data_IF_011918967760
#
_entry.id   IF_011918967760
#
_cell.length_a   1.000
_cell.length_b   1.000
_cell.length_c   1.000
_cell.angle_alpha   90.00
_cell.angle_beta   90.00
_cell.angle_gamma   90.00
#
_symmetry.space_group_name_H-M   'P 1'
#
loop_
_entity.id
_entity.type
_entity.pdbx_description
1 polymer ?
#
# COMPACT_ATOMS: atom_id res chain seq x y z
N UNK A 1 -7.47 14.02 -18.57
CA UNK A 1 -6.65 13.61 -17.83
C UNK A 1 -6.05 12.24 -17.81
N UNK A 2 -5.03 12.05 -17.86
CA UNK A 2 -4.55 10.58 -17.65
C UNK A 2 -4.62 9.93 -16.50
N UNK A 3 -4.82 8.67 -16.06
CA UNK A 3 -5.33 8.54 -14.78
C UNK A 3 -3.70 7.72 -14.35
N UNK A 4 -3.54 8.27 -13.27
CA UNK A 4 -2.12 7.87 -12.70
C UNK A 4 -2.15 6.23 -12.29
N UNK A 5 -1.26 5.58 -12.27
CA UNK A 5 -1.05 3.86 -12.29
C UNK A 5 -1.49 3.74 -10.87
N UNK A 6 -1.39 4.51 -9.54
CA UNK A 6 -2.08 4.19 -8.39
C UNK A 6 -3.15 5.07 -8.41
N UNK A 7 -3.99 5.74 -8.93
CA UNK A 7 -5.21 6.45 -9.07
C UNK A 7 -5.50 7.93 -8.53
N UNK A 8 -6.40 8.22 -7.73
CA UNK A 8 -6.57 9.33 -6.69
C UNK A 8 -5.44 9.28 -5.63
N UNK A 9 -4.86 10.44 -5.31
CA UNK A 9 -3.98 10.67 -4.60
C UNK A 9 -4.28 11.35 -3.15
N UNK A 10 -4.50 10.72 -1.88
CA UNK A 10 -4.89 11.12 -0.73
C UNK A 10 -3.76 11.63 -0.02
N UNK A 11 -4.02 13.04 0.20
CA UNK A 11 -2.40 13.59 1.05
C UNK A 11 -3.09 13.46 2.42
N UNK A 12 -2.37 13.14 3.63
CA UNK A 12 -2.75 13.24 5.21
C UNK A 12 -2.15 14.22 5.34
N UNK A 13 -1.77 15.10 6.13
CA UNK A 13 -1.16 15.63 7.34
C UNK A 13 -1.52 16.01 8.69
N UNK A 14 -0.33 15.99 9.67
CA UNK A 14 -0.36 16.45 10.84
C UNK A 14 0.79 16.74 11.23
N UNK A 15 0.88 17.72 11.96
CA UNK A 15 2.11 18.83 12.36
C UNK A 15 3.24 18.41 11.02
N UNK A 16 4.49 18.53 11.18
CA UNK A 16 5.48 17.99 10.22
C UNK A 16 5.61 16.49 9.10
N UNK A 17 4.34 16.05 10.05
CA UNK A 17 4.34 14.57 9.00
C UNK A 17 2.92 14.72 7.67
N UNK A 18 3.30 14.23 6.66
CA UNK A 18 2.83 14.04 5.59
C UNK A 18 2.52 12.70 5.03
N UNK A 19 1.70 11.65 4.67
CA UNK A 19 1.54 10.96 3.98
C UNK A 19 0.52 10.94 2.59
N UNK A 20 0.90 10.25 1.79
CA UNK A 20 0.06 10.15 0.63
C UNK A 20 -0.40 8.81 0.52
N UNK A 21 -1.57 8.30 0.97
CA UNK A 21 -2.47 7.44 0.49
C UNK A 21 -2.79 7.38 -0.72
N UNK A 22 -3.06 6.04 -1.42
CA UNK A 22 -3.59 6.10 -2.96
C UNK A 22 -4.95 5.40 -3.09
N UNK A 23 -5.74 5.45 -3.90
CA UNK A 23 -6.76 4.97 -4.44
C UNK A 23 -6.78 3.12 -4.30
N UNK A 24 -5.85 3.31 -5.45
CA UNK A 24 -5.54 1.61 -6.04
C UNK A 24 -4.67 0.89 -4.80
N UNK A 25 -5.64 -0.09 -4.18
CA UNK A 25 -5.43 -0.95 -2.89
C UNK A 25 -4.85 -0.34 -1.43
N UNK A 26 -4.80 0.93 -2.05
CA UNK A 26 -5.04 1.57 -0.50
C UNK A 26 -3.69 1.83 0.08
N UNK A 27 -2.53 1.79 -0.38
CA UNK A 27 -1.21 1.64 -0.40
C UNK A 27 -0.73 3.11 -0.08
N UNK A 28 0.20 3.52 0.85
CA UNK A 28 0.97 3.90 1.45
C UNK A 28 1.98 4.44 0.12
N UNK A 29 1.62 5.73 -0.85
CA UNK A 29 2.90 5.61 -1.56
C UNK A 29 4.38 6.87 -1.06
N UNK A 30 3.48 7.87 -0.27
CA UNK A 30 5.18 8.25 0.46
C UNK A 30 4.76 8.73 1.88
N UNK A 31 6.03 8.69 2.89
CA UNK A 31 5.80 9.38 4.29
C UNK A 31 7.00 9.87 4.80
N UNK A 32 6.45 11.69 5.02
CA UNK A 32 8.21 12.51 5.26
C UNK A 32 8.02 12.95 6.62
N UNK A 33 8.37 13.06 7.45
CA UNK A 33 8.35 13.67 8.41
C UNK A 33 9.58 14.90 8.27
N UNK A 34 9.02 16.20 8.71
CA UNK A 34 9.92 17.28 8.36
C UNK A 34 10.84 17.40 7.66
N UNK A 35 10.68 17.19 6.35
CA UNK A 35 11.72 16.53 5.01
C UNK A 35 12.08 15.58 4.93
N UNK A 36 12.38 14.47 5.87
CA UNK A 36 12.80 13.19 6.01
C UNK A 36 11.72 12.22 5.17
N UNK A 37 12.48 11.41 3.86
CA UNK A 37 11.58 10.21 3.71
C UNK A 37 11.91 9.48 5.07
N UNK A 38 10.45 9.14 5.23
CA UNK A 38 10.32 7.77 6.35
C UNK A 38 10.01 6.27 5.71
N UNK A 39 9.42 6.58 4.44
CA UNK A 39 9.19 5.08 3.70
C UNK A 39 10.19 5.58 2.32
N UNK A 40 10.25 4.44 1.57
CA UNK A 40 10.89 4.56 0.44
C UNK A 40 9.42 4.70 -0.47
N UNK A 41 9.56 6.36 -1.32
CA UNK A 41 8.76 6.69 -1.70
C UNK A 41 8.75 6.39 -3.83
N UNK A 42 7.83 5.83 -4.13
CA UNK A 42 7.50 5.55 -5.48
C UNK A 42 7.10 6.75 -6.27
N UNK A 43 7.29 6.91 -7.82
CA UNK A 43 6.88 8.47 -8.68
C UNK A 43 5.34 8.33 -8.56
N UNK A 44 4.48 9.40 -8.73
CA UNK A 44 3.74 9.51 -8.39
C UNK A 44 3.06 8.85 -10.12
N UNK A 45 3.68 8.66 -11.30
CA UNK A 45 3.46 8.49 -12.39
C UNK A 45 4.22 6.78 -12.56
N UNK A 46 4.82 6.34 -12.01
CA UNK A 46 4.84 5.18 -12.18
C UNK A 46 4.43 4.13 -11.53
N UNK A 47 4.20 2.77 -12.15
CA UNK A 47 3.76 1.71 -11.20
C UNK A 47 4.26 1.37 -9.93
N UNK A 48 3.70 1.05 -9.20
CA UNK A 48 4.02 0.61 -7.96
C UNK A 48 4.79 -1.17 -8.20
N UNK A 49 6.01 -1.10 -7.73
CA UNK A 49 6.60 -2.38 -7.44
C UNK A 49 6.75 -2.90 -6.38
N UNK A 50 7.10 -4.15 -6.03
CA UNK A 50 6.86 -5.24 -4.88
C UNK A 50 5.86 -5.10 -3.71
N UNK A 51 4.79 -3.92 -4.16
CA UNK A 51 3.88 -3.81 -3.16
C UNK A 51 4.45 -2.93 -2.28
N UNK A 52 4.73 -1.62 -2.86
CA UNK A 52 5.51 -0.90 -1.87
C UNK A 52 4.53 0.06 -0.91
N UNK A 53 4.52 -0.29 0.74
CA UNK A 53 3.39 0.62 1.16
C UNK A 53 2.19 -0.22 0.90
N UNK A 54 1.74 -1.47 0.33
CA UNK A 54 0.26 -1.86 0.09
C UNK A 54 -0.10 -2.36 1.68
N UNK A 55 -1.19 -2.72 1.74
CA UNK A 55 -2.02 -3.34 2.53
C UNK A 55 -1.94 -5.08 2.59
N UNK A 56 -0.97 -5.66 2.75
CA UNK A 56 -1.49 -7.07 2.57
C UNK A 56 -2.11 -8.05 3.98
N UNK A 57 -3.61 -8.44 3.10
CA UNK A 57 -4.64 -8.89 3.83
C UNK A 57 -5.11 -9.78 2.40
N UNK A 58 -5.90 -10.77 3.09
CA UNK A 58 -6.36 -11.49 4.48
C UNK A 58 -4.53 -11.92 5.61
N UNK A 59 -3.90 -12.62 4.25
CA UNK A 59 -2.66 -13.14 4.49
C UNK A 59 -1.77 -12.19 3.96
N UNK A 60 -0.64 -11.73 5.20
CA UNK A 60 0.22 -10.90 4.39
C UNK A 60 1.70 -11.56 4.34
N UNK A 61 1.54 -12.85 4.10
CA UNK A 61 2.49 -13.46 3.75
C UNK A 61 2.13 -15.24 2.82
N UNK A 62 3.21 -15.79 3.25
CA UNK A 62 2.98 -17.16 2.09
C UNK A 62 1.94 -18.39 3.74
N UNK A 63 0.99 -19.05 2.87
CA UNK A 63 0.18 -19.93 3.66
C UNK A 63 1.18 -21.22 3.06
N UNK A 64 0.71 -21.77 4.24
CA UNK A 64 1.77 -23.43 4.11
C UNK A 64 0.80 -24.40 2.76
N UNK A 65 1.27 -25.02 2.31
CA UNK A 65 0.61 -25.70 0.78
C UNK A 65 -0.40 -24.86 0.24
N UNK A 66 -0.40 -23.23 0.32
CA UNK A 66 -1.43 -22.50 -0.02
C UNK A 66 -2.94 -22.72 0.74
N UNK A 67 -2.73 -23.65 1.97
CA UNK A 67 -4.33 -23.77 2.19
C UNK A 67 -4.54 -23.27 3.67
N UNK A 68 -5.40 -23.39 4.20
CA UNK A 68 -6.05 -22.70 5.43
C UNK A 68 -7.80 -23.31 5.39
N UNK A 69 -8.10 -23.41 6.65
CA UNK A 69 -9.59 -23.78 6.98
C UNK A 69 -10.29 -22.19 7.68
N UNK A 70 -11.49 -22.08 6.99
CA UNK A 70 -12.51 -21.37 7.60
C UNK A 70 -13.69 -21.64 7.98
N UNK A 71 -14.00 -21.41 8.81
CA UNK A 71 -15.73 -21.48 9.43
C UNK A 71 -15.88 -23.54 9.34
N UNK A 72 -14.82 -23.98 9.41
CA UNK A 72 -14.80 -25.49 9.81
C UNK A 72 -14.64 -25.91 8.02
N UNK A 73 -14.61 -25.15 6.72
CA UNK A 73 -13.85 -25.68 5.38
C UNK A 73 -12.72 -25.45 5.26
N UNK A 74 -12.21 -26.56 4.56
CA UNK A 74 -10.72 -26.24 4.36
C UNK A 74 -10.43 -25.44 2.72
N UNK A 75 -9.65 -24.76 2.40
CA UNK A 75 -10.05 -23.95 1.21
C UNK A 75 -8.54 -23.74 0.94
N UNK A 76 -8.14 -23.56 -0.58
CA UNK A 76 -6.74 -23.18 -1.39
C UNK A 76 -7.25 -21.99 -2.00
#
# INVERSE_FOLDING_TARGET
MAVRPSGEQFEIRSGHQRATIVEVGGGIRAYDVAGRPVLHPYDVDAMCDAAHGAVLVPWPNRLADGKYQFEGNDLQ
#
